data_IF_855544004284
#
_entry.id   IF_855544004284
#
_cell.length_a   1.000
_cell.length_b   1.000
_cell.length_c   1.000
_cell.angle_alpha   90.00
_cell.angle_beta   90.00
_cell.angle_gamma   90.00
#
_symmetry.space_group_name_H-M   'P 1'
#
loop_
_entity.id
_entity.type
_entity.pdbx_description
1 polymer ?
#
# COMPACT_ATOMS: atom_id res chain seq x y z
N UNK A 1 -12.19 22.26 12.50
CA UNK A 1 -13.48 21.98 12.06
C UNK A 1 -13.62 23.36 10.61
N UNK A 2 -13.91 22.68 9.67
CA UNK A 2 -14.12 23.93 8.41
C UNK A 2 -15.26 25.11 8.60
N UNK A 3 -15.20 26.04 9.19
CA UNK A 3 -16.14 26.99 9.61
C UNK A 3 -16.91 27.44 7.26
N UNK A 4 -18.77 27.62 7.78
CA UNK A 4 -19.03 28.18 6.55
C UNK A 4 -18.50 28.96 5.58
N UNK A 5 -17.35 29.83 5.85
CA UNK A 5 -16.64 30.71 5.48
C UNK A 5 -15.50 29.99 4.28
N UNK A 6 -15.01 28.96 5.24
CA UNK A 6 -14.17 28.47 4.24
C UNK A 6 -14.62 27.46 3.34
N UNK A 7 -15.98 26.91 3.98
CA UNK A 7 -16.47 26.44 2.55
C UNK A 7 -17.31 27.54 1.64
N UNK A 8 -17.81 28.88 1.71
CA UNK A 8 -17.74 29.60 0.91
C UNK A 8 -16.60 29.90 -0.35
N UNK A 9 -15.41 29.90 0.67
CA UNK A 9 -13.65 30.19 -0.29
C UNK A 9 -14.21 28.76 -0.89
N UNK A 10 -14.16 27.91 -0.64
CA UNK A 10 -13.93 26.61 -1.76
C UNK A 10 -15.09 26.71 -3.08
N UNK A 11 -16.48 27.09 -2.89
CA UNK A 11 -17.32 27.60 -3.93
C UNK A 11 -16.89 28.61 -4.36
N UNK A 12 -16.50 29.54 -3.86
CA UNK A 12 -15.79 30.47 -4.89
C UNK A 12 -14.61 30.10 -5.55
N UNK A 13 -14.10 29.24 -5.50
CA UNK A 13 -12.66 29.07 -6.24
C UNK A 13 -12.79 27.92 -7.15
N UNK A 14 -13.93 27.03 -7.10
CA UNK A 14 -14.23 26.03 -8.34
C UNK A 14 -14.84 26.85 -9.38
N UNK A 15 -15.50 28.54 -9.09
CA UNK A 15 -16.15 29.41 -10.15
C UNK A 15 -14.67 30.09 -10.36
N UNK A 16 -13.85 29.75 -10.75
CA UNK A 16 -12.60 30.61 -10.99
C UNK A 16 -11.93 31.89 -10.45
N UNK A 17 -12.84 32.03 -9.28
CA UNK A 17 -12.04 33.56 -8.55
C UNK A 17 -10.74 33.32 -8.53
N UNK A 18 -10.15 34.38 -8.44
CA UNK A 18 -8.69 34.83 -7.67
C UNK A 18 -8.57 34.61 -6.13
N UNK A 19 -7.34 33.97 -5.90
CA UNK A 19 -7.47 33.83 -4.29
C UNK A 19 -7.42 35.23 -3.56
N UNK A 20 -6.63 36.36 -4.03
CA UNK A 20 -6.88 37.42 -3.27
C UNK A 20 -8.17 38.11 -3.32
N UNK A 21 -9.39 37.87 -4.86
CA UNK A 21 -10.48 38.54 -4.61
C UNK A 21 -10.90 37.29 -3.53
N UNK A 22 -11.25 36.37 -3.40
CA UNK A 22 -11.67 35.78 -1.98
C UNK A 22 -11.56 35.88 -0.91
N UNK A 23 -10.02 36.52 -0.88
CA UNK A 23 -9.34 36.69 0.47
C UNK A 23 -10.01 38.38 1.02
N UNK A 24 -10.45 38.61 -0.01
CA UNK A 24 -10.59 40.58 0.48
C UNK A 24 -12.25 39.92 0.27
N UNK A 25 -12.65 39.41 -0.38
CA UNK A 25 -14.61 39.43 -0.41
C UNK A 25 -14.70 38.74 0.93
N UNK A 26 -14.17 37.56 1.54
CA UNK A 26 -14.65 36.69 2.75
C UNK A 26 -13.84 37.42 3.91
N UNK A 27 -13.01 38.13 3.68
CA UNK A 27 -12.19 39.10 5.32
C UNK A 27 -11.35 38.00 5.70
N UNK A 28 -10.49 37.63 5.00
CA UNK A 28 -9.14 36.31 5.64
C UNK A 28 -8.16 37.66 5.59
N UNK A 29 -7.16 37.05 6.92
CA UNK A 29 -5.87 38.52 6.95
C UNK A 29 -4.78 38.05 5.68
N UNK A 30 -4.72 36.67 5.03
CA UNK A 30 -3.47 36.66 4.04
C UNK A 30 -4.25 35.68 3.34
N UNK A 31 -3.44 35.69 1.79
CA UNK A 31 -3.68 34.66 0.96
C UNK A 31 -3.49 32.83 1.30
N UNK A 32 -2.28 33.27 2.58
CA UNK A 32 -2.64 31.68 3.15
C UNK A 32 -3.20 31.14 4.44
N UNK A 33 -3.77 32.27 4.95
CA UNK A 33 -4.77 31.68 5.78
C UNK A 33 -6.30 31.15 4.57
N UNK A 34 -6.48 32.00 3.78
CA UNK A 34 -7.64 31.56 2.81
C UNK A 34 -7.47 30.65 2.04
N UNK A 35 -6.22 30.10 1.89
CA UNK A 35 -5.92 28.74 1.50
C UNK A 35 -5.94 27.21 2.48
N UNK A 36 -5.38 27.80 3.90
CA UNK A 36 -5.73 27.11 4.60
C UNK A 36 -7.17 26.71 4.83
N UNK A 37 -7.92 27.52 4.94
CA UNK A 37 -9.53 27.34 4.77
C UNK A 37 -10.03 26.46 4.19
N UNK A 38 -9.38 27.32 2.45
CA UNK A 38 -9.89 26.19 1.26
C UNK A 38 -9.37 24.16 1.72
N UNK A 39 -8.18 23.91 1.69
CA UNK A 39 -7.84 22.83 2.08
C UNK A 39 -8.60 21.87 3.50
N UNK A 40 -9.07 23.11 4.67
CA UNK A 40 -10.30 22.36 5.55
C UNK A 40 -11.82 21.87 5.06
N UNK A 41 -12.07 22.88 4.44
CA UNK A 41 -13.41 22.65 3.62
C UNK A 41 -12.99 21.40 2.32
N UNK A 42 -12.06 21.50 1.81
CA UNK A 42 -11.89 20.31 0.79
C UNK A 42 -11.43 19.16 1.63
N UNK A 43 -11.00 18.75 2.84
CA UNK A 43 -10.53 17.90 4.10
C UNK A 43 -12.36 17.01 4.27
N UNK A 44 -13.16 18.29 4.81
CA UNK A 44 -14.33 18.36 5.22
C UNK A 44 -15.32 17.52 4.43
N UNK A 45 -15.24 18.33 2.79
CA UNK A 45 -16.14 17.60 2.22
C UNK A 45 -16.02 16.23 1.48
N UNK A 46 -14.40 15.65 1.67
CA UNK A 46 -14.12 14.49 1.15
C UNK A 46 -14.41 13.59 2.59
N UNK A 47 -14.91 13.96 3.35
CA UNK A 47 -14.77 13.15 5.01
C UNK A 47 -15.66 12.40 5.39
N UNK A 48 -16.27 12.11 4.20
CA UNK A 48 -17.76 10.84 4.35
C UNK A 48 -17.68 10.15 2.60
N UNK A 49 -16.75 10.62 1.88
CA UNK A 49 -16.65 10.45 0.62
C UNK A 49 -15.70 8.84 0.59
N UNK A 50 -16.57 7.69 0.67
CA UNK A 50 -15.47 6.30 0.45
C UNK A 50 -15.08 6.34 -0.90
N UNK A 51 -14.02 5.32 -1.67
CA UNK A 51 -13.77 5.47 -2.51
C UNK A 51 -14.60 5.05 -3.90
N UNK A 52 -15.72 4.31 -2.94
CA UNK A 52 -16.73 3.51 -3.86
C UNK A 52 -18.10 4.32 -4.16
N UNK A 53 -18.32 5.42 -3.17
CA UNK A 53 -18.89 6.72 -3.85
C UNK A 53 -18.40 7.65 -4.87
N UNK A 54 -16.61 7.78 -4.69
CA UNK A 54 -16.58 8.86 -5.72
C UNK A 54 -16.13 7.62 -7.27
N UNK A 55 -15.63 6.53 -7.36
CA UNK A 55 -15.88 5.72 -8.65
C UNK A 55 -17.09 5.44 -8.69
N UNK A 56 -18.28 6.06 -8.20
CA UNK A 56 -20.20 6.15 -8.69
C UNK A 56 -20.00 7.25 -9.43
N UNK A 57 -19.70 8.33 -8.83
CA UNK A 57 -19.84 9.59 -9.47
C UNK A 57 -18.80 9.87 -10.63
N UNK A 58 -17.49 9.73 -10.43
CA UNK A 58 -17.44 9.53 -11.71
C UNK A 58 -17.58 8.69 -12.82
N UNK A 59 -18.42 7.07 -12.56
CA UNK A 59 -18.44 6.67 -13.30
C UNK A 59 -20.40 7.43 -13.73
N UNK A 60 -20.95 7.90 -13.30
CA UNK A 60 -22.56 8.70 -13.79
C UNK A 60 -21.59 9.33 -14.36
N UNK A 61 -20.32 10.61 -14.25
CA UNK A 61 -19.93 11.99 -15.06
C UNK A 61 -19.55 10.97 -16.66
N UNK A 62 -18.59 9.61 -16.80
CA UNK A 62 -18.46 9.42 -18.14
C UNK A 62 -19.24 9.02 -18.77
N UNK A 63 -20.87 8.53 -17.82
CA UNK A 63 -21.86 8.62 -18.81
C UNK A 63 -22.27 9.48 -19.55
N UNK A 64 -22.37 10.70 -18.64
CA UNK A 64 -22.75 11.89 -19.40
C UNK A 64 -21.96 12.26 -20.42
N UNK A 65 -20.73 11.97 -20.39
CA UNK A 65 -19.95 12.47 -21.71
C UNK A 65 -20.30 11.69 -22.88
N UNK A 66 -20.10 10.07 -21.91
CA UNK A 66 -20.21 9.23 -23.60
C UNK A 66 -21.44 9.21 -24.25
N UNK A 67 -22.88 9.96 -23.39
CA UNK A 67 -23.96 9.44 -24.31
C UNK A 67 -24.07 11.54 -25.34
N UNK A 68 -23.16 12.38 -24.83
CA UNK A 68 -22.76 13.06 -25.87
C UNK A 68 -22.14 12.55 -26.88
N UNK A 69 -21.47 12.34 -26.46
CA UNK A 69 -20.00 11.96 -27.76
C UNK A 69 -20.64 11.22 -28.34
N UNK A 70 -21.40 9.70 -28.06
CA UNK A 70 -21.63 8.76 -28.57
C UNK A 70 -22.86 9.33 -29.88
N UNK A 71 -23.61 10.73 -29.49
CA UNK A 71 -24.76 11.13 -30.42
C UNK A 71 -23.71 11.83 -31.37
N UNK A 72 -22.43 12.49 -31.36
CA UNK A 72 -21.48 13.35 -32.36
C UNK A 72 -21.10 11.97 -32.78
N UNK A 73 -20.50 11.13 -32.38
CA UNK A 73 -20.17 9.71 -32.98
C UNK A 73 -21.33 9.18 -34.21
N UNK A 74 -22.16 9.16 -33.89
CA UNK A 74 -23.10 8.34 -34.67
C UNK A 74 -23.88 9.00 -35.79
N UNK A 75 -23.90 10.72 -35.58
CA UNK A 75 -24.84 11.32 -36.78
C UNK A 75 -23.99 12.06 -37.52
N UNK A 76 -22.46 12.28 -37.16
CA UNK A 76 -21.52 13.19 -37.92
C UNK A 76 -20.33 12.04 -38.31
N UNK A 77 -20.40 10.99 -38.18
CA UNK A 77 -19.79 9.66 -38.34
C UNK A 77 -17.92 10.19 -38.21
N UNK A 78 -17.71 11.25 -37.23
CA UNK A 78 -16.36 11.38 -37.42
C UNK A 78 -15.43 10.78 -36.61
N UNK A 79 -14.45 10.47 -36.91
CA UNK A 79 -13.65 9.69 -36.29
C UNK A 79 -12.78 9.65 -35.06
N UNK A 80 -12.78 11.56 -34.68
CA UNK A 80 -12.34 11.38 -33.60
C UNK A 80 -13.39 11.52 -32.36
N UNK A 81 -14.55 12.03 -32.58
CA UNK A 81 -15.41 11.03 -31.80
C UNK A 81 -16.06 9.65 -31.56
N UNK A 82 -15.43 8.66 -32.81
CA UNK A 82 -15.57 7.43 -32.07
C UNK A 82 -14.20 7.50 -31.81
N UNK A 83 -13.31 7.72 -31.44
CA UNK A 83 -12.27 7.47 -30.94
C UNK A 83 -12.41 7.62 -29.55
N UNK A 84 -12.82 8.75 -28.84
CA UNK A 84 -13.48 9.38 -27.85
C UNK A 84 -14.43 8.92 -27.36
N UNK A 85 -15.93 8.09 -27.80
CA UNK A 85 -16.09 6.96 -27.72
C UNK A 85 -15.90 5.75 -26.80
N UNK A 86 -14.86 5.28 -27.62
CA UNK A 86 -13.93 4.16 -26.98
C UNK A 86 -12.87 4.33 -25.76
N UNK A 87 -12.41 5.29 -25.85
CA UNK A 87 -11.25 6.16 -24.50
C UNK A 87 -12.55 6.09 -23.44
N UNK A 88 -13.36 6.78 -23.45
CA UNK A 88 -14.47 6.95 -22.15
C UNK A 88 -15.18 5.16 -21.94
N UNK A 89 -15.35 4.49 -22.71
CA UNK A 89 -15.55 3.60 -22.61
C UNK A 89 -14.35 2.25 -22.06
N UNK A 90 -13.60 2.22 -22.60
CA UNK A 90 -11.88 2.15 -21.65
C UNK A 90 -12.05 2.43 -20.52
N UNK A 91 -12.33 4.08 -19.59
CA UNK A 91 -11.91 4.76 -19.13
C UNK A 91 -13.09 3.87 -17.76
N UNK A 92 -14.48 3.96 -17.95
CA UNK A 92 -15.64 3.18 -17.22
C UNK A 92 -15.47 1.74 -17.32
N UNK A 93 -14.59 0.69 -17.97
CA UNK A 93 -14.29 -0.20 -17.79
C UNK A 93 -13.03 -0.28 -17.09
N UNK A 94 -12.35 0.39 -17.34
CA UNK A 94 -11.26 0.20 -16.16
C UNK A 94 -11.95 0.67 -14.37
N UNK A 95 -12.82 1.68 -14.32
CA UNK A 95 -13.47 1.75 -13.40
C UNK A 95 -13.79 0.91 -12.59
N UNK A 96 -14.45 -0.07 -13.48
CA UNK A 96 -15.43 -0.98 -12.74
C UNK A 96 -14.60 -3.00 -12.73
N UNK A 97 -13.63 -2.35 -13.21
CA UNK A 97 -12.53 -4.19 -13.19
C UNK A 97 -11.28 -3.41 -12.02
N UNK A 98 -11.21 -2.20 -11.80
CA UNK A 98 -10.58 -2.15 -10.32
C UNK A 98 -11.00 -2.85 -8.87
N UNK A 99 -9.83 -3.73 -8.82
CA UNK A 99 -10.72 -4.22 -7.53
C UNK A 99 -11.19 -3.36 -6.31
N UNK A 100 -11.98 -4.17 -5.51
CA UNK A 100 -12.35 -3.27 -3.95
C UNK A 100 -11.25 -3.05 -3.37
N UNK A 101 -10.69 -1.80 -3.27
CA UNK A 101 -9.49 -1.90 -1.65
C UNK A 101 -10.51 -2.85 -0.31
N UNK A 102 -11.84 -2.85 -0.42
CA UNK A 102 -12.08 -3.60 0.68
C UNK A 102 -12.74 -5.16 0.19
N UNK A 103 -11.71 -5.60 -0.55
CA UNK A 103 -11.60 -7.23 -0.88
C UNK A 103 -10.54 -7.13 0.20
N UNK A 104 -10.91 -8.60 1.29
CA UNK A 104 -10.03 -8.62 2.49
C UNK A 104 -8.39 -9.05 2.44
N UNK A 105 -8.38 -9.01 1.59
CA UNK A 105 -6.49 -9.53 1.26
C UNK A 105 -5.77 -8.82 0.06
N UNK A 106 -5.55 -7.40 0.51
CA UNK A 106 -4.43 -6.62 -0.19
C UNK A 106 -2.59 -7.03 -0.07
N UNK A 107 -2.33 -7.39 -0.96
CA UNK A 107 -0.75 -7.91 -0.37
C UNK A 107 -0.01 -6.90 0.77
N UNK A 108 -0.55 -5.88 0.69
CA UNK A 108 -0.04 -5.47 2.37
C UNK A 108 -0.60 -5.87 3.52
N UNK A 109 -1.71 -6.04 3.19
CA UNK A 109 -2.00 -6.90 4.43
C UNK A 109 -1.76 -8.53 4.83
N UNK A 110 -1.72 -8.93 3.58
CA UNK A 110 -1.35 -10.30 4.03
C UNK A 110 0.45 -10.46 4.27
N UNK A 111 1.45 -9.52 3.66
CA UNK A 111 2.54 -9.38 4.18
C UNK A 111 2.37 -8.86 5.49
N UNK A 112 1.73 -8.22 6.15
CA UNK A 112 1.61 -8.04 7.99
C UNK A 112 1.48 -8.99 8.78
N UNK A 113 0.18 -9.71 7.80
CA UNK A 113 -0.09 -11.31 8.90
C UNK A 113 1.29 -11.90 8.50
N UNK A 114 2.21 -11.91 7.19
CA UNK A 114 3.03 -12.87 7.42
C UNK A 114 4.15 -12.36 8.36
N UNK A 115 4.72 -10.53 8.35
CA UNK A 115 5.52 -10.42 9.55
C UNK A 115 5.06 -11.09 11.01
N UNK A 116 3.87 -10.56 11.41
CA UNK A 116 3.08 -10.77 12.28
C UNK A 116 3.47 -12.54 13.04
N UNK A 117 3.62 -13.14 12.27
CA UNK A 117 3.96 -14.79 12.33
C UNK A 117 5.21 -15.09 12.22
N UNK A 118 5.84 -14.05 12.27
CA UNK A 118 7.99 -14.07 12.35
C UNK A 118 8.21 -14.19 13.65
N UNK A 119 9.69 -14.67 14.26
CA UNK A 119 9.97 -14.18 15.52
C UNK A 119 11.20 -12.80 15.10
N UNK A 120 10.69 -11.91 14.74
CA UNK A 120 11.42 -10.65 14.00
C UNK A 120 11.81 -9.80 15.48
N UNK A 121 12.87 -9.44 15.14
CA UNK A 121 13.56 -8.12 16.22
C UNK A 121 13.98 -7.19 15.60
N UNK A 122 14.72 -6.10 16.07
CA UNK A 122 15.24 -4.72 15.93
C UNK A 122 16.40 -4.90 14.69
N UNK A 123 16.24 -5.83 14.72
CA UNK A 123 17.66 -6.02 12.90
C UNK A 123 16.98 -5.92 11.61
N UNK A 124 15.82 -6.55 11.89
CA UNK A 124 14.84 -6.74 10.52
C UNK A 124 13.88 -5.70 10.58
N UNK A 125 13.94 -4.84 11.24
CA UNK A 125 13.31 -3.64 10.63
C UNK A 125 13.39 -2.80 9.55
N UNK A 126 14.69 -2.69 8.81
CA UNK A 126 14.86 -2.29 7.19
C UNK A 126 14.47 -3.16 6.87
N UNK A 127 14.52 -4.10 6.78
CA UNK A 127 13.96 -5.55 5.81
C UNK A 127 12.54 -5.40 5.57
N UNK A 128 11.80 -5.73 7.01
CA UNK A 128 10.45 -5.09 7.13
C UNK A 128 10.00 -3.96 6.63
N UNK A 129 10.39 -2.99 6.80
CA UNK A 129 10.34 -1.24 5.93
C UNK A 129 10.33 -1.56 4.85
N UNK A 130 10.98 -2.18 3.55
CA UNK A 130 11.08 -2.52 2.76
C UNK A 130 10.60 -3.34 2.12
N UNK A 131 9.82 -4.26 2.63
CA UNK A 131 8.87 -5.26 2.08
C UNK A 131 7.66 -4.41 2.07
N UNK A 132 7.17 -3.98 3.34
CA UNK A 132 6.35 -2.61 3.21
C UNK A 132 5.69 -1.94 2.17
N UNK A 133 7.11 -0.88 1.51
CA UNK A 133 7.02 0.15 0.91
C UNK A 133 6.66 -1.09 -0.36
N UNK A 134 7.57 -1.92 -0.56
CA UNK A 134 7.06 -2.99 -2.06
C UNK A 134 5.87 -3.34 -1.93
N UNK A 135 4.90 -3.74 -0.91
CA UNK A 135 3.63 -4.77 -1.04
C UNK A 135 3.03 -3.34 -1.18
N UNK A 136 2.99 -1.79 -0.87
CA UNK A 136 2.18 -0.83 -0.56
C UNK A 136 2.29 -0.49 -1.94
N UNK A 137 3.34 -0.28 -2.68
CA UNK A 137 3.51 0.26 -3.88
C UNK A 137 2.86 -0.94 -5.07
N UNK A 138 2.90 -1.93 -4.88
CA UNK A 138 2.29 -2.98 -5.50
C UNK A 138 0.57 -2.87 -5.53
N UNK A 139 -0.28 -2.78 -4.18
CA UNK A 139 -1.32 -2.67 -4.06
C UNK A 139 -1.56 -1.22 -4.85
N UNK A 140 -1.47 -0.03 -4.44
CA UNK A 140 -1.19 1.44 -4.62
C UNK A 140 -1.45 1.01 -6.24
N UNK A 141 -0.57 0.11 -7.42
CA UNK A 141 -0.42 0.21 -8.53
C UNK A 141 -1.42 -0.51 -9.17
N UNK A 142 -1.63 -1.99 -8.51
CA UNK A 142 -3.29 -2.94 -8.55
C UNK A 142 -4.23 -1.68 -8.72
N UNK A 143 -4.39 -1.30 -7.68
CA UNK A 143 -5.62 -0.32 -7.41
C UNK A 143 -5.84 1.25 -8.56
N UNK A 144 -4.51 1.40 -8.91
CA UNK A 144 -4.25 3.34 -9.37
C UNK A 144 -4.18 3.11 -10.58
N UNK A 145 -3.57 2.18 -11.30
CA UNK A 145 -2.62 2.02 -12.50
C UNK A 145 -3.07 1.16 -13.77
N UNK A 146 -2.56 1.84 -15.33
CA UNK A 146 -3.20 0.80 -15.98
C UNK A 146 -1.64 0.55 -16.87
N UNK A 147 -1.85 -0.60 -17.40
CA UNK A 147 -1.10 -0.74 -18.46
C UNK A 147 0.37 -1.10 -18.34
N UNK A 148 1.79 -0.17 -18.55
CA UNK A 148 3.28 -0.29 -18.16
C UNK A 148 3.27 -0.45 -17.09
N UNK A 149 2.81 0.54 -15.92
CA UNK A 149 2.95 0.89 -14.64
C UNK A 149 2.73 -0.66 -13.66
N UNK A 150 1.42 -1.15 -13.96
CA UNK A 150 1.20 -2.27 -12.90
C UNK A 150 1.86 -3.10 -13.51
N UNK A 151 2.27 -3.32 -14.95
CA UNK A 151 3.49 -4.22 -15.01
C UNK A 151 5.06 -3.76 -14.48
N UNK A 152 5.34 -2.79 -14.27
CA UNK A 152 6.51 -2.51 -13.76
C UNK A 152 6.59 -3.07 -11.98
N UNK A 153 5.20 -2.40 -11.48
CA UNK A 153 5.13 -2.77 -10.37
C UNK A 153 5.43 -4.46 -9.51
N UNK A 154 4.44 -5.41 -10.45
CA UNK A 154 4.49 -6.44 -10.54
C UNK A 154 6.12 -7.29 -10.51
N UNK A 155 7.27 -6.64 -11.57
CA UNK A 155 8.34 -7.02 -11.22
C UNK A 155 9.40 -6.43 -10.15
N UNK A 156 7.95 -5.94 -8.99
CA UNK A 156 8.90 -6.54 -7.54
C UNK A 156 8.81 -6.92 -7.21
N UNK A 157 8.00 -8.23 -7.36
CA UNK A 157 7.30 -9.67 -6.54
C UNK A 157 8.50 -10.54 -6.40
N UNK A 158 9.59 -10.73 -7.07
CA UNK A 158 10.69 -11.53 -6.68
C UNK A 158 11.85 -10.94 -5.62
N UNK A 159 11.59 -9.12 -5.97
CA UNK A 159 12.63 -8.50 -4.11
C UNK A 159 11.79 -8.94 -3.18
N UNK A 160 10.20 -8.85 -3.33
CA UNK A 160 9.07 -8.61 -1.92
C UNK A 160 9.72 -10.56 -1.59
N UNK A 161 9.47 -11.49 -2.45
CA UNK A 161 9.86 -12.84 -2.12
C UNK A 161 11.15 -13.10 -1.78
N UNK A 162 11.97 -11.80 -2.17
CA UNK A 162 13.74 -12.30 -1.42
C UNK A 162 13.30 -11.74 -0.14
N UNK A 163 13.30 -10.59 -0.17
CA UNK A 163 12.83 -9.66 1.63
C UNK A 163 12.45 -11.10 2.28
N UNK A 164 11.04 -11.56 2.44
CA UNK A 164 10.22 -12.73 2.77
C UNK A 164 11.21 -13.94 3.02
N UNK A 165 12.10 -14.33 2.08
CA UNK A 165 13.20 -14.97 2.57
C UNK A 165 14.21 -15.05 3.01
N UNK A 166 14.44 -13.70 3.21
CA UNK A 166 15.71 -13.40 4.64
C UNK A 166 15.27 -12.98 5.78
N UNK A 167 14.02 -12.79 5.87
CA UNK A 167 13.12 -12.90 6.67
C UNK A 167 12.84 -14.87 7.57
N UNK A 168 12.61 -15.40 6.83
CA UNK A 168 12.43 -16.76 7.10
C UNK A 168 11.17 -16.95 6.86
N UNK A 169 10.19 -16.48 6.39
CA UNK A 169 9.13 -16.55 5.92
C UNK A 169 8.36 -17.03 4.70
N UNK A 170 9.71 -17.81 3.69
CA UNK A 170 9.50 -18.90 2.95
C UNK A 170 9.32 -20.32 3.21
N UNK A 171 9.21 -21.15 2.99
CA UNK A 171 9.00 -22.60 3.22
C UNK A 171 10.43 -23.17 2.97
N UNK A 172 11.30 -23.19 2.17
CA UNK A 172 12.66 -22.76 2.07
C UNK A 172 13.48 -22.28 2.97
N UNK A 173 13.12 -20.78 3.28
CA UNK A 173 13.93 -20.26 4.30
C UNK A 173 13.63 -21.09 5.73
N UNK A 174 12.75 -21.27 5.90
CA UNK A 174 12.63 -22.03 7.23
C UNK A 174 13.34 -23.63 7.30
N UNK A 175 13.39 -24.06 5.94
CA UNK A 175 13.76 -25.83 5.84
C UNK A 175 15.50 -25.16 6.44
N UNK A 176 15.92 -24.33 5.61
CA UNK A 176 17.47 -23.95 5.64
C UNK A 176 17.86 -23.50 6.75
N UNK A 177 17.04 -22.84 7.10
CA UNK A 177 17.09 -22.56 9.21
C UNK A 177 17.09 -23.35 9.78
N UNK A 178 16.19 -24.15 9.90
CA UNK A 178 15.91 -25.19 10.35
C UNK A 178 17.87 -26.23 10.40
N UNK A 179 18.07 -26.57 8.92
CA UNK A 179 19.04 -27.43 8.89
C UNK A 179 20.36 -26.93 9.33
N UNK A 180 20.33 -25.65 9.03
CA UNK A 180 21.92 -25.19 10.17
C UNK A 180 22.06 -24.66 11.85
N UNK A 181 20.65 -24.84 12.22
CA UNK A 181 20.56 -24.99 13.83
C UNK A 181 21.13 -26.38 14.57
N UNK A 182 22.74 -25.91 14.82
CA UNK A 182 23.57 -27.28 14.99
C UNK A 182 22.48 -28.38 15.70
N UNK A 183 22.83 -29.54 15.47
CA UNK A 183 22.86 -30.78 17.04
C UNK A 183 23.61 -29.84 18.23
N UNK A 184 23.81 -29.05 18.39
CA UNK A 184 24.18 -28.38 19.55
C UNK A 184 23.53 -29.06 21.19
N UNK A 185 22.45 -29.90 21.14
CA UNK A 185 22.30 -30.44 22.03
C UNK A 185 23.20 -31.94 21.93
N UNK A 186 23.65 -32.12 21.22
CA UNK A 186 24.32 -33.63 21.15
C UNK A 186 26.07 -33.39 21.11
N UNK A 187 26.29 -32.47 21.26
CA UNK A 187 27.82 -31.99 21.37
C UNK A 187 28.57 -31.43 22.86
N UNK A 188 27.04 -30.97 23.23
CA UNK A 188 27.22 -30.42 24.43
C UNK A 188 26.94 -31.42 25.62
N UNK A 189 26.64 -32.53 25.21
CA UNK A 189 25.76 -33.41 25.90
C UNK A 189 26.89 -34.49 26.29
N UNK A 190 27.69 -34.95 24.99
CA UNK A 190 28.73 -35.66 24.80
C UNK A 190 30.40 -34.96 25.49
N UNK A 191 30.45 -33.72 25.53
CA UNK A 191 31.29 -32.97 26.49
C UNK A 191 31.16 -32.83 27.99
N UNK A 192 30.06 -32.86 28.18
CA UNK A 192 30.01 -32.42 29.95
C UNK A 192 29.64 -34.26 30.52
N UNK A 193 29.43 -35.23 29.02
CA UNK A 193 29.50 -36.71 29.94
C UNK A 193 31.18 -37.08 30.12
N UNK A 194 31.96 -37.04 29.34
CA UNK A 194 33.40 -36.49 29.21
C UNK A 194 34.18 -36.04 30.50
N UNK A 195 33.62 -34.80 30.72
CA UNK A 195 33.99 -34.37 32.31
C UNK A 195 33.76 -34.93 33.35
N UNK A 196 32.38 -35.62 33.30
CA UNK A 196 31.88 -35.61 34.63
C UNK A 196 32.61 -37.33 34.84
N UNK A 197 33.06 -38.06 33.63
CA UNK A 197 34.00 -38.99 33.62
C UNK A 197 35.26 -39.04 34.10
N UNK A 198 35.87 -38.28 33.92
CA UNK A 198 37.39 -37.58 34.31
C UNK A 198 37.12 -37.11 35.47
N UNK A 199 36.02 -36.52 36.61
CA UNK A 199 36.13 -35.81 37.86
C UNK A 199 35.57 -37.72 38.65
N UNK A 200 35.29 -38.18 38.15
CA UNK A 200 34.87 -39.69 38.54
C UNK A 200 35.91 -40.38 39.09
N UNK A 201 36.87 -40.43 37.87
CA UNK A 201 38.27 -41.26 37.47
C UNK A 201 39.21 -40.63 38.91
N UNK A 202 39.41 -39.06 38.84
CA UNK A 202 40.08 -38.61 39.39
C UNK A 202 39.77 -38.75 40.93
N UNK A 203 38.31 -39.16 41.38
CA UNK A 203 38.04 -39.32 42.62
C UNK A 203 38.16 -40.90 43.16
N UNK A 204 38.86 -41.36 42.05
CA UNK A 204 38.84 -42.66 42.12
C UNK A 204 40.20 -43.31 42.71
N UNK A 205 40.76 -42.64 41.58
CA UNK A 205 42.47 -42.50 41.78
C UNK A 205 43.21 -42.08 43.07
N UNK A 206 42.49 -40.43 43.85
CA UNK A 206 42.52 -40.42 44.63
C UNK A 206 42.15 -41.18 45.82
N UNK A 207 41.24 -42.40 45.87
CA UNK A 207 41.47 -42.94 46.93
C UNK A 207 42.22 -44.09 47.45
N UNK A 208 42.97 -44.37 46.58
CA UNK A 208 44.04 -45.54 46.84
C UNK A 208 45.20 -45.09 46.69
N UNK A 209 45.95 -43.38 46.26
CA UNK A 209 47.14 -42.99 46.96
C UNK A 209 47.13 -42.64 48.36
#
# INVERSE_FOLDING_TARGET
>A
MASDKDMQALELMKKGVGVDEIRAQLGYRTAETCMKGVKRAIARSRRCKTIETERALELERLSDLYRIVYQMAKTEGDATSIQLCLRIGEQRMRLLAQPDPADETTLGSAFEETVAALDDDARDTAAIAAGRAIAAQMDYAIAHCVGIEVTKALYLMPYLMNILASLGATPKARADIASKLPAASAQTAEAKHEDNLMDEVEKYMSRFG
#
